data_IF_290981659512
#
_entry.id   IF_290981659512
#
_cell.length_a   1.000
_cell.length_b   1.000
_cell.length_c   1.000
_cell.angle_alpha   90.00
_cell.angle_beta   90.00
_cell.angle_gamma   90.00
#
_symmetry.space_group_name_H-M   'P 1'
#
loop_
_entity.id
_entity.type
_entity.pdbx_description
1 polymer ?
#
# COMPACT_ATOMS: atom_id res chain seq x y z
N UNK A 1 70.55 -30.83 26.53
CA UNK A 1 70.69 -31.10 24.89
C UNK A 1 69.31 -31.34 24.60
N UNK A 2 68.28 -30.90 24.09
CA UNK A 2 67.17 -31.54 23.29
C UNK A 2 67.20 -33.03 23.02
N UNK A 3 65.85 -33.21 23.07
CA UNK A 3 64.91 -33.92 22.00
C UNK A 3 63.33 -34.35 22.81
N UNK A 4 63.00 -33.27 22.19
CA UNK A 4 61.75 -33.13 21.07
C UNK A 4 60.56 -33.99 21.55
N UNK A 5 59.45 -33.93 21.99
CA UNK A 5 58.26 -35.11 22.19
C UNK A 5 57.44 -34.07 20.85
N UNK A 6 57.05 -35.35 20.21
CA UNK A 6 55.69 -34.95 19.30
C UNK A 6 54.42 -34.48 19.88
N UNK A 7 53.85 -32.98 19.45
CA UNK A 7 52.74 -32.54 19.61
C UNK A 7 51.86 -32.43 17.59
N UNK A 8 51.37 -33.26 17.69
CA UNK A 8 50.40 -33.12 16.57
C UNK A 8 49.34 -32.37 16.61
N UNK A 9 49.60 -30.92 16.51
CA UNK A 9 48.57 -29.83 16.83
C UNK A 9 47.18 -29.92 15.71
N UNK A 10 46.38 -30.36 16.13
CA UNK A 10 45.10 -30.47 15.05
C UNK A 10 44.46 -29.11 15.16
N UNK A 11 44.87 -28.26 14.28
CA UNK A 11 44.02 -26.76 14.10
C UNK A 11 42.46 -27.16 13.62
N UNK A 12 41.85 -27.34 14.33
CA UNK A 12 40.27 -27.18 14.49
C UNK A 12 40.02 -25.67 13.59
N UNK A 13 40.00 -26.03 12.78
CA UNK A 13 39.26 -24.52 11.81
C UNK A 13 37.66 -24.58 12.13
N UNK A 14 37.88 -23.77 12.83
CA UNK A 14 36.23 -22.93 13.41
C UNK A 14 36.55 -21.98 12.17
N UNK A 15 35.09 -22.80 11.32
CA UNK A 15 34.78 -22.10 10.09
C UNK A 15 33.81 -20.92 10.51
N UNK A 16 33.92 -20.01 10.90
CA UNK A 16 33.17 -18.79 11.13
C UNK A 16 32.24 -18.51 9.98
N UNK A 17 30.78 -18.99 10.44
CA UNK A 17 29.85 -18.89 8.98
C UNK A 17 29.65 -17.93 8.97
N UNK A 18 30.34 -17.23 7.85
CA UNK A 18 30.11 -16.03 7.48
C UNK A 18 28.73 -16.14 6.69
N UNK A 19 27.73 -15.32 7.48
CA UNK A 19 26.35 -15.50 6.96
C UNK A 19 26.26 -14.73 5.58
N UNK A 20 25.90 -15.01 4.50
CA UNK A 20 25.85 -14.44 3.35
C UNK A 20 24.83 -13.92 3.32
N UNK A 21 24.68 -12.28 3.85
CA UNK A 21 23.69 -11.36 4.23
C UNK A 21 23.03 -10.92 2.95
N UNK A 22 21.63 -11.00 1.76
CA UNK A 22 21.48 -10.74 1.12
C UNK A 22 21.39 -9.01 0.63
N UNK A 23 22.35 -8.40 -0.07
CA UNK A 23 22.19 -6.72 0.12
C UNK A 23 20.92 -6.28 0.11
N UNK A 24 19.67 -6.82 0.24
CA UNK A 24 18.14 -6.08 -0.10
C UNK A 24 17.85 -4.96 0.58
N UNK A 25 17.70 -3.97 -0.07
CA UNK A 25 17.13 -3.00 0.73
C UNK A 25 16.04 -2.41 0.22
N UNK A 26 15.56 -1.27 0.71
CA UNK A 26 14.13 -0.34 0.12
C UNK A 26 14.76 0.58 -0.40
N UNK A 27 13.93 0.94 -1.92
CA UNK A 27 14.34 1.60 -2.65
C UNK A 27 13.36 3.32 -2.05
N UNK A 28 14.59 4.40 -2.07
CA UNK A 28 13.88 5.47 -1.41
C UNK A 28 14.61 6.43 -2.18
N UNK A 29 14.04 7.81 -2.80
CA UNK A 29 14.53 8.60 -3.18
C UNK A 29 13.21 9.90 -2.81
N UNK A 30 14.04 11.07 -2.32
CA UNK A 30 13.33 12.23 -2.26
C UNK A 30 13.78 12.96 -0.83
N UNK A 31 13.02 14.22 -0.73
CA UNK A 31 13.38 14.92 0.62
C UNK A 31 13.32 14.28 2.20
N UNK A 32 12.90 13.33 2.27
CA UNK A 32 12.62 12.37 3.69
C UNK A 32 12.79 11.12 3.32
N UNK A 33 13.54 10.58 4.66
CA UNK A 33 13.49 9.22 4.97
C UNK A 33 12.33 8.35 4.68
N UNK A 34 12.78 6.91 3.87
CA UNK A 34 11.50 5.99 4.00
C UNK A 34 10.88 5.68 5.18
N UNK A 35 9.69 6.46 5.72
CA UNK A 35 9.02 5.60 6.39
C UNK A 35 8.24 4.82 6.13
N UNK A 36 8.14 3.80 6.71
CA UNK A 36 6.79 2.67 6.32
C UNK A 36 5.84 2.35 7.45
N UNK A 37 4.58 2.75 6.71
CA UNK A 37 3.54 2.97 7.52
C UNK A 37 2.44 1.79 6.62
N UNK A 38 1.74 0.72 7.64
CA UNK A 38 0.81 -0.31 7.24
C UNK A 38 -0.18 -0.26 8.03
N UNK A 39 -1.14 -1.03 7.97
CA UNK A 39 -2.36 -0.75 8.41
C UNK A 39 -3.21 -2.49 8.25
N UNK A 40 -4.14 -2.88 8.99
CA UNK A 40 -4.53 -4.33 9.01
C UNK A 40 -5.32 -4.74 7.84
N UNK A 41 -4.94 -5.56 7.21
CA UNK A 41 -5.72 -5.99 6.16
C UNK A 41 -4.92 -4.98 4.56
N UNK A 42 -4.31 -3.98 4.48
CA UNK A 42 -3.93 -3.26 3.74
C UNK A 42 -3.10 -3.84 2.76
N UNK A 43 -3.65 -3.70 1.21
CA UNK A 43 -2.80 -4.01 0.17
C UNK A 43 -1.63 -3.03 -0.20
N UNK A 44 -0.37 -3.08 -0.20
CA UNK A 44 1.05 -2.23 -0.32
C UNK A 44 1.81 -3.05 -0.85
N UNK A 45 2.58 -2.22 -1.78
CA UNK A 45 4.20 -2.65 -2.52
C UNK A 45 5.35 -1.99 -1.91
N UNK A 46 6.42 -2.98 -1.82
CA UNK A 46 7.28 -2.91 -1.49
C UNK A 46 8.39 -2.90 -2.31
N UNK A 47 9.48 -1.55 -2.48
CA UNK A 47 10.44 -1.68 -3.29
C UNK A 47 11.60 -1.71 -2.63
N UNK A 48 11.94 -2.87 -3.18
CA UNK A 48 13.40 -3.26 -3.06
C UNK A 48 14.30 -3.43 -4.07
N UNK A 49 15.54 -2.82 -3.41
CA UNK A 49 17.03 -2.84 -4.32
C UNK A 49 17.71 -3.89 -4.25
N UNK A 50 19.00 -4.67 -4.71
CA UNK A 50 19.58 -5.74 -4.30
C UNK A 50 19.42 -7.15 -3.95
N UNK A 51 18.25 -6.89 -5.05
CA UNK A 51 17.62 -8.57 -4.61
C UNK A 51 18.35 -9.37 -5.83
N UNK A 52 18.73 -10.61 -5.48
CA UNK A 52 19.14 -12.12 -6.73
C UNK A 52 18.94 -12.55 -7.45
N UNK A 53 17.30 -12.31 -7.46
CA UNK A 53 16.32 -12.81 -8.33
C UNK A 53 16.28 -11.56 -9.98
N UNK A 54 16.65 -11.95 -10.52
CA UNK A 54 15.96 -11.44 -11.94
C UNK A 54 14.86 -12.46 -12.55
N UNK A 55 13.57 -11.99 -12.90
CA UNK A 55 12.59 -12.45 -13.16
C UNK A 55 13.05 -12.62 -14.83
N UNK A 56 12.95 -14.03 -15.64
CA UNK A 56 12.45 -13.86 -16.62
C UNK A 56 11.41 -13.19 -17.51
N UNK A 57 11.32 -13.01 -18.29
CA UNK A 57 10.29 -12.52 -19.45
C UNK A 57 9.96 -10.87 -19.89
N UNK A 58 9.29 -10.12 -20.68
CA UNK A 58 8.82 -8.63 -20.63
C UNK A 58 7.82 -8.56 -20.75
N UNK A 59 7.16 -8.10 -19.86
CA UNK A 59 7.47 -7.23 -18.07
C UNK A 59 7.29 -8.30 -17.76
N UNK A 60 8.72 -8.12 -16.53
CA UNK A 60 9.02 -9.37 -15.83
C UNK A 60 8.18 -8.69 -14.50
N UNK A 61 7.18 -9.87 -14.55
CA UNK A 61 6.28 -9.52 -13.74
C UNK A 61 5.63 -11.24 -13.27
N UNK A 62 5.03 -11.23 -12.14
CA UNK A 62 4.76 -12.56 -12.12
C UNK A 62 3.46 -11.99 -10.93
N UNK A 63 2.10 -12.32 -11.53
CA UNK A 63 1.19 -12.40 -10.54
C UNK A 63 1.04 -13.66 -9.57
N UNK A 64 -0.27 -13.80 -8.38
CA UNK A 64 -0.85 -14.75 -7.70
C UNK A 64 -1.98 -15.38 -8.63
N UNK A 65 -1.30 -16.79 -8.94
CA UNK A 65 -2.52 -17.41 -9.92
C UNK A 65 -3.80 -18.32 -9.32
N UNK A 66 -3.48 -18.20 -7.67
CA UNK A 66 -4.85 -18.48 -6.96
C UNK A 66 -5.51 -17.49 -6.04
N UNK A 67 -6.11 -17.64 -5.30
CA UNK A 67 -6.56 -17.35 -4.01
C UNK A 67 -7.64 -18.35 -3.05
N UNK A 68 -6.85 -18.49 -1.70
CA UNK A 68 -5.98 -17.17 -1.17
C UNK A 68 -5.03 -16.72 -1.71
N UNK A 69 -4.30 -15.95 -1.56
CA UNK A 69 -3.04 -15.75 -1.89
C UNK A 69 -1.77 -15.91 -1.30
N UNK A 70 -0.72 -16.69 -2.07
CA UNK A 70 0.17 -17.50 -1.60
C UNK A 70 1.19 -16.75 -0.56
N UNK A 71 2.28 -16.96 0.45
CA UNK A 71 3.38 -16.58 1.17
C UNK A 71 4.82 -16.33 0.51
N UNK A 72 4.92 -17.26 -0.44
CA UNK A 72 5.81 -17.51 -1.51
C UNK A 72 5.45 -17.42 -3.17
N UNK A 73 6.06 -16.18 -3.61
CA UNK A 73 5.72 -15.60 -4.90
C UNK A 73 7.12 -15.44 -5.83
N UNK A 74 7.13 -16.01 -6.59
CA UNK A 74 9.08 -15.18 -7.25
C UNK A 74 10.15 -15.40 -6.62
N UNK A 75 9.97 -16.81 -5.58
CA UNK A 75 11.21 -16.92 -4.54
C UNK A 75 10.92 -15.62 -3.64
N UNK A 76 10.26 -14.59 -3.50
CA UNK A 76 9.88 -13.58 -2.07
C UNK A 76 9.03 -14.05 -1.27
N UNK A 77 9.16 -14.03 -0.09
CA UNK A 77 8.38 -14.01 1.18
C UNK A 77 8.39 -13.17 1.90
N UNK A 78 7.66 -12.63 2.52
CA UNK A 78 7.68 -11.26 3.34
C UNK A 78 6.99 -11.91 4.91
N UNK A 79 7.34 -11.28 5.90
CA UNK A 79 7.09 -11.72 7.33
C UNK A 79 7.10 -10.34 8.01
N UNK A 80 5.78 -10.38 8.54
CA UNK A 80 5.68 -9.06 9.75
C UNK A 80 5.82 -9.66 10.95
N UNK A 81 6.52 -9.19 11.97
CA UNK A 81 6.45 -9.55 13.13
C UNK A 81 6.21 -8.67 14.19
N UNK A 82 5.54 -9.02 14.68
CA UNK A 82 5.33 -7.83 16.30
C UNK A 82 5.92 -8.36 17.55
N UNK A 83 6.31 -7.70 17.87
CA UNK A 83 7.07 -7.77 19.29
C UNK A 83 6.62 -6.91 20.72
N UNK A 84 6.52 -7.26 22.02
CA UNK A 84 5.86 -6.49 22.90
C UNK A 84 5.17 -6.85 23.60
N UNK A 85 3.96 -6.30 23.47
CA UNK A 85 2.36 -6.27 23.98
C UNK A 85 1.89 -7.77 23.17
N UNK A 86 2.53 -7.90 21.98
CA UNK A 86 1.87 -8.78 21.34
C UNK A 86 3.28 -9.33 20.48
N UNK A 87 3.35 -11.20 20.77
CA UNK A 87 4.80 -11.25 19.64
C UNK A 87 4.11 -12.18 19.35
N UNK A 88 4.17 -12.03 18.17
CA UNK A 88 3.27 -12.58 16.38
C UNK A 88 4.60 -12.62 15.64
N UNK A 89 4.31 -13.71 14.53
CA UNK A 89 5.33 -13.35 13.12
C UNK A 89 4.28 -14.38 12.24
N UNK A 90 4.12 -13.47 11.12
CA UNK A 90 2.76 -14.18 10.10
C UNK A 90 3.72 -13.84 8.54
N UNK A 91 3.25 -14.82 8.09
CA UNK A 91 3.88 -14.58 6.83
C UNK A 91 2.97 -13.53 5.96
N UNK A 92 2.71 -12.68 5.08
CA UNK A 92 1.98 -11.97 4.57
C UNK A 92 1.85 -12.35 2.77
N UNK A 93 0.40 -12.52 2.59
CA UNK A 93 0.09 -13.21 1.09
C UNK A 93 0.43 -12.17 -0.10
N UNK A 94 1.16 -12.25 -0.80
CA UNK A 94 1.72 -11.81 -1.91
C UNK A 94 0.64 -11.75 -2.93
N UNK A 95 0.17 -10.84 -3.52
CA UNK A 95 -0.45 -10.25 -5.12
C UNK A 95 0.35 -10.70 -6.24
N UNK A 96 1.70 -9.91 -6.22
CA UNK A 96 2.22 -10.01 -7.35
C UNK A 96 3.80 -9.46 -7.31
N UNK A 97 4.70 -10.08 -8.32
CA UNK A 97 5.81 -9.59 -7.58
C UNK A 97 6.16 -8.77 -9.13
N UNK A 98 6.73 -7.48 -9.42
CA UNK A 98 7.11 -7.06 -10.61
C UNK A 98 8.67 -6.28 -10.33
N UNK A 99 9.18 -6.07 -11.68
CA UNK A 99 10.59 -5.54 -11.68
C UNK A 99 10.74 -4.71 -12.67
N UNK A 100 11.68 -4.06 -12.38
CA UNK A 100 11.44 -2.23 -13.37
C UNK A 100 13.35 -2.44 -13.71
N UNK A 101 13.58 -2.13 -14.63
CA UNK A 101 14.99 -1.81 -14.97
C UNK A 101 15.17 -0.60 -15.08
N UNK A 102 16.28 -0.04 -14.35
CA UNK A 102 16.11 1.51 -14.12
C UNK A 102 17.41 1.61 -14.98
N UNK A 103 18.15 0.98 -15.47
CA UNK A 103 19.52 1.58 -16.65
C UNK A 103 19.10 0.99 -17.62
N UNK A 104 17.99 1.51 -18.44
CA UNK A 104 16.84 1.34 -19.90
C UNK A 104 17.72 -0.08 -20.75
N UNK A 105 17.35 -0.49 -21.72
CA UNK A 105 17.59 -1.35 -22.44
C UNK A 105 19.04 -2.06 -22.39
N UNK A 106 19.89 -1.80 -22.49
CA UNK A 106 21.39 -2.97 -22.59
C UNK A 106 20.90 -4.31 -21.78
N UNK A 107 21.23 -4.97 -22.23
CA UNK A 107 21.25 -6.52 -21.98
C UNK A 107 23.01 -7.08 -21.28
N UNK A 108 22.34 -7.32 -20.41
CA UNK A 108 21.57 -7.84 -19.18
C UNK A 108 21.56 -6.95 -18.11
N UNK A 109 20.61 -6.50 -17.53
CA UNK A 109 20.61 -5.73 -16.64
C UNK A 109 21.22 -6.10 -15.32
N UNK A 110 22.46 -5.66 -14.98
CA UNK A 110 22.86 -5.61 -13.67
C UNK A 110 21.87 -6.02 -12.42
N UNK A 111 22.17 -6.45 -11.33
CA UNK A 111 21.21 -7.02 -10.84
C UNK A 111 21.20 -5.93 -10.06
N UNK A 112 22.09 -4.94 -10.07
CA UNK A 112 22.15 -3.73 -9.28
C UNK A 112 20.83 -2.88 -9.71
N UNK A 113 20.53 -2.71 -11.15
CA UNK A 113 19.73 -1.55 -11.81
C UNK A 113 18.60 -2.12 -11.75
N UNK A 114 18.17 -3.36 -11.07
CA UNK A 114 16.63 -3.80 -10.84
C UNK A 114 16.35 -3.55 -9.56
N UNK A 115 14.67 -2.63 -9.48
CA UNK A 115 14.43 -2.21 -8.47
C UNK A 115 12.83 -3.34 -8.49
N UNK A 116 12.93 -4.25 -7.70
CA UNK A 116 11.32 -5.34 -7.36
C UNK A 116 10.26 -4.62 -6.55
N UNK A 117 9.40 -4.62 -7.28
CA UNK A 117 7.72 -4.56 -6.32
C UNK A 117 7.23 -5.59 -5.96
N UNK A 118 7.29 -5.58 -4.61
CA UNK A 118 6.58 -6.84 -4.49
C UNK A 118 5.17 -6.33 -3.31
N UNK A 119 3.89 -6.27 -4.39
CA UNK A 119 2.52 -6.20 -3.68
C UNK A 119 2.03 -7.28 -3.05
N UNK A 120 1.64 -7.00 -1.40
CA UNK A 120 1.45 -7.92 -0.29
C UNK A 120 0.37 -7.39 0.37
N UNK A 121 -0.57 -8.54 0.68
CA UNK A 121 -1.47 -8.21 1.79
C UNK A 121 -1.18 -8.16 3.12
N UNK A 122 -1.27 -6.92 4.38
CA UNK A 122 -0.80 -6.86 5.60
C UNK A 122 -1.74 -7.84 6.56
N UNK A 123 -0.93 -8.80 7.70
CA UNK A 123 -1.94 -9.31 8.20
C UNK A 123 -3.14 -8.48 8.35
N UNK A 124 -4.66 -9.00 8.85
CA UNK A 124 -5.69 -8.47 9.29
C UNK A 124 -6.20 -8.02 10.44
N UNK A 125 -5.60 -9.25 11.10
CA UNK A 125 -5.62 -8.83 12.74
C UNK A 125 -4.48 -7.85 13.36
N UNK A 126 -3.32 -7.68 12.44
CA UNK A 126 -2.27 -7.08 12.99
C UNK A 126 -2.96 -5.45 14.13
N UNK A 127 -2.15 -5.86 14.99
CA UNK A 127 -2.33 -5.06 15.97
C UNK A 127 -1.58 -3.56 15.91
N UNK A 128 -2.45 -2.63 15.70
CA UNK A 128 -2.16 -0.91 15.66
C UNK A 128 -1.85 -0.68 16.84
N UNK A 129 -0.60 0.48 16.71
CA UNK A 129 -0.37 1.32 17.75
C UNK A 129 -1.53 2.78 17.78
N UNK A 130 -2.34 2.46 18.50
CA UNK A 130 -3.07 3.87 18.88
C UNK A 130 -2.36 4.46 19.69
N UNK A 131 -2.42 5.79 19.35
CA UNK A 131 -1.88 6.82 20.20
C UNK A 131 -2.55 7.46 21.03
N UNK A 132 -2.26 7.01 22.39
CA UNK A 132 -2.12 7.43 23.66
C UNK A 132 -0.98 7.06 24.48
N UNK A 133 -0.23 8.09 25.15
CA UNK A 133 0.47 7.90 26.47
C UNK A 133 0.89 6.80 26.82
N UNK A 134 1.51 5.54 26.07
CA UNK A 134 1.49 4.17 27.14
C UNK A 134 3.29 4.38 26.56
N UNK A 135 4.37 4.46 27.18
CA UNK A 135 5.92 4.27 27.38
C UNK A 135 6.42 2.61 27.68
N UNK A 136 5.02 1.66 27.53
CA UNK A 136 5.13 0.56 27.96
C UNK A 136 4.09 -0.60 26.69
N UNK A 137 3.14 0.62 25.71
CA UNK A 137 2.63 -0.54 25.41
C UNK A 137 3.19 -1.03 23.72
N UNK A 138 4.59 -1.25 24.15
CA UNK A 138 5.43 -1.51 22.53
C UNK A 138 4.88 -2.37 21.95
N UNK A 139 4.43 -2.10 20.55
CA UNK A 139 4.46 -2.78 19.97
C UNK A 139 4.92 -2.84 18.70
N UNK A 140 6.85 -3.29 18.71
CA UNK A 140 7.23 -3.04 17.43
C UNK A 140 6.98 -3.68 16.36
N UNK A 141 7.03 -3.17 15.37
CA UNK A 141 6.66 -4.22 14.05
C UNK A 141 7.93 -3.58 12.70
N UNK A 142 8.25 -4.91 12.57
CA UNK A 142 9.07 -5.05 12.21
C UNK A 142 8.62 -6.16 10.59
N UNK A 143 9.13 -5.26 8.87
CA UNK A 143 9.01 -6.48 8.21
C UNK A 143 10.44 -7.22 8.02
N UNK A 144 10.69 -8.38 7.59
CA UNK A 144 11.71 -9.14 6.75
C UNK A 144 11.17 -9.38 5.65
N UNK A 145 12.48 -9.37 5.16
CA UNK A 145 12.03 -10.21 3.56
C UNK A 145 12.46 -11.11 3.05
N UNK A 146 12.46 -12.08 2.59
CA UNK A 146 13.13 -13.45 2.43
C UNK A 146 13.44 -14.07 0.95
N UNK A 147 14.54 -14.25 0.50
CA UNK A 147 14.85 -14.20 -0.99
C UNK A 147 15.38 -16.03 -1.16
N UNK A 148 14.68 -17.08 -1.56
CA UNK A 148 14.80 -18.08 -1.84
C UNK A 148 14.73 -18.55 -0.50
N UNK A 149 14.39 -18.55 0.58
CA UNK A 149 14.23 -18.95 1.87
C UNK A 149 15.40 -18.58 2.85
N UNK A 150 16.16 -17.53 2.07
CA UNK A 150 16.85 -16.85 2.94
C UNK A 150 16.70 -15.50 3.51
N UNK A 151 16.88 -15.01 4.75
CA UNK A 151 16.75 -13.98 5.44
C UNK A 151 17.31 -12.74 5.09
N UNK A 152 16.53 -12.23 4.58
CA UNK A 152 17.14 -10.67 3.83
C UNK A 152 17.33 -9.57 4.82
N UNK A 153 16.83 -8.20 4.11
CA UNK A 153 16.85 -7.03 5.55
C UNK A 153 15.55 -6.70 6.45
N UNK A 154 15.44 -6.54 7.51
CA UNK A 154 14.19 -6.19 8.54
C UNK A 154 14.66 -4.74 8.43
N UNK A 155 13.18 -4.21 8.23
CA UNK A 155 12.67 -2.76 8.35
C UNK A 155 11.61 -2.57 9.39
N UNK A 156 11.69 -1.37 10.52
CA UNK A 156 10.44 -0.84 11.04
C UNK A 156 9.61 -0.52 10.25
N UNK A 157 8.37 -0.99 10.79
CA UNK A 157 7.38 -0.21 10.66
C UNK A 157 6.43 0.62 11.26
N UNK A 158 5.30 1.42 10.91
CA UNK A 158 4.63 1.59 12.06
C UNK A 158 3.43 1.01 11.50
N UNK A 159 3.19 0.19 12.22
CA UNK A 159 1.76 0.02 12.51
C UNK A 159 0.28 1.20 12.63
N UNK A 160 -0.03 1.08 11.67
CA UNK A 160 -1.72 2.39 11.74
C UNK A 160 -2.63 1.98 12.02
N UNK A 161 -3.66 2.22 12.53
CA UNK A 161 -5.50 1.84 12.51
C UNK A 161 -6.02 1.56 11.04
N UNK A 162 -5.58 3.06 10.18
CA UNK A 162 -5.28 2.84 9.22
C UNK A 162 -4.38 3.87 8.39
N UNK A 163 -4.60 3.17 7.14
CA UNK A 163 -2.82 3.96 6.68
C UNK A 163 -4.01 4.03 5.18
N UNK A 164 -4.98 4.96 4.87
CA UNK A 164 -5.94 5.17 3.99
C UNK A 164 -5.09 5.54 2.24
N UNK A 165 -5.15 5.37 1.51
CA UNK A 165 -4.92 4.90 0.43
C UNK A 165 -5.87 4.76 -0.81
N UNK A 166 -6.13 6.29 -1.53
CA UNK A 166 -7.49 6.04 -2.43
C UNK A 166 -6.77 5.92 -3.67
N UNK A 167 -7.20 4.84 -4.59
CA UNK A 167 -6.84 4.18 -5.36
C UNK A 167 -6.62 4.77 -7.21
N UNK A 168 -5.77 4.93 -7.76
CA UNK A 168 -6.08 5.32 -9.22
C UNK A 168 -5.04 4.40 -9.86
N UNK A 169 -5.53 4.64 -11.53
CA UNK A 169 -5.27 3.30 -12.17
C UNK A 169 -3.55 3.49 -12.40
N UNK A 170 -2.51 4.18 -11.22
CA UNK A 170 -1.05 4.05 -11.75
C UNK A 170 -0.94 3.21 -10.42
N UNK A 171 -1.52 2.85 -9.29
CA UNK A 171 -1.38 2.08 -8.07
C UNK A 171 -0.75 0.62 -8.51
N UNK A 172 0.59 0.64 -8.26
CA UNK A 172 1.20 -0.98 -8.75
C UNK A 172 0.66 -1.86 -8.21
N UNK A 173 -0.29 -2.11 -7.16
CA UNK A 173 -1.43 -2.99 -6.54
C UNK A 173 -2.55 -3.26 -7.66
N UNK A 174 -2.73 -2.38 -8.82
CA UNK A 174 -3.89 -2.88 -9.63
C UNK A 174 -3.19 -2.91 -11.28
N UNK A 175 -2.30 -2.18 -11.55
CA UNK A 175 -1.75 -1.92 -12.69
C UNK A 175 -0.24 -1.34 -12.62
N UNK A 176 1.00 -1.38 -13.14
CA UNK A 176 2.26 -0.93 -13.44
C UNK A 176 1.42 0.25 -14.88
N UNK A 177 1.25 1.49 -14.57
CA UNK A 177 1.23 2.57 -15.57
C UNK A 177 2.49 2.95 -15.56
N UNK A 178 2.99 3.01 -16.26
CA UNK A 178 4.52 3.48 -16.87
C UNK A 178 3.90 5.12 -17.44
N UNK A 179 2.97 5.39 -18.54
CA UNK A 179 2.75 6.36 -18.90
C UNK A 179 1.50 6.90 -19.19
N UNK A 180 1.33 8.31 -18.53
CA UNK A 180 0.48 9.07 -18.99
C UNK A 180 -0.77 9.63 -17.28
N UNK A 181 -1.63 10.28 -17.47
CA UNK A 181 -2.41 10.73 -16.18
C UNK A 181 -3.38 9.92 -15.10
N UNK A 182 -2.97 9.56 -14.02
CA UNK A 182 -3.03 9.01 -13.44
C UNK A 182 -4.72 9.34 -13.15
N UNK A 183 -6.07 8.77 -13.15
CA UNK A 183 -7.06 8.59 -12.84
C UNK A 183 -7.86 8.17 -11.67
N UNK A 184 -8.32 8.84 -10.60
CA UNK A 184 -9.14 8.05 -9.65
C UNK A 184 -9.91 7.06 -9.73
N UNK A 185 -10.35 6.02 -8.98
CA UNK A 185 -10.68 5.33 -9.50
C UNK A 185 -11.92 5.53 -7.90
N UNK A 186 -13.08 6.18 -8.45
CA UNK A 186 -13.71 6.87 -7.92
C UNK A 186 -14.72 6.72 -9.18
N UNK A 187 -16.45 5.66 -8.98
CA UNK A 187 -16.85 5.57 -10.49
C UNK A 187 -18.26 6.14 -9.60
N UNK A 188 -18.97 6.61 -10.52
CA UNK A 188 -20.76 6.34 -10.86
C UNK A 188 -21.19 4.87 -10.28
N UNK A 189 -22.27 4.73 -9.32
CA UNK A 189 -23.44 3.81 -8.89
C UNK A 189 -23.53 2.82 -10.54
N UNK A 190 -23.28 2.96 -11.60
CA UNK A 190 -23.70 2.73 -12.82
C UNK A 190 -22.61 1.35 -12.92
N UNK A 191 -21.12 1.80 -12.67
CA UNK A 191 -19.62 1.78 -12.48
C UNK A 191 -18.63 2.10 -13.82
N UNK A 192 -19.38 2.99 -14.34
CA UNK A 192 -18.65 4.14 -15.20
C UNK A 192 -17.53 5.23 -14.36
N UNK A 193 -16.71 5.46 -14.75
CA UNK A 193 -15.45 6.32 -14.07
C UNK A 193 -16.19 7.58 -14.05
N UNK A 194 -16.19 8.71 -13.06
CA UNK A 194 -15.66 9.86 -12.75
C UNK A 194 -15.38 10.42 -13.74
N UNK A 195 -15.57 11.40 -14.46
CA UNK A 195 -14.34 12.62 -15.66
C UNK A 195 -14.94 13.59 -16.08
N UNK A 196 -14.25 14.19 -16.94
CA UNK A 196 -14.45 15.59 -17.21
C UNK A 196 -15.61 15.65 -18.19
N UNK A 197 -16.01 14.16 -18.76
CA UNK A 197 -16.75 14.05 -20.38
C UNK A 197 -17.92 13.62 -19.56
N UNK A 198 -17.94 12.79 -18.50
CA UNK A 198 -18.97 12.13 -17.67
C UNK A 198 -18.43 12.68 -16.44
N UNK A 199 -18.98 13.77 -16.25
CA UNK A 199 -19.12 14.69 -14.24
C UNK A 199 -20.07 14.21 -13.66
N UNK A 200 -19.65 14.05 -12.24
CA UNK A 200 -20.56 13.43 -11.24
C UNK A 200 -21.82 14.54 -10.50
N UNK A 201 -22.50 14.30 -10.78
CA UNK A 201 -24.15 15.36 -10.18
C UNK A 201 -23.88 15.31 -9.00
N UNK A 202 -24.45 16.12 -8.38
CA UNK A 202 -24.48 16.74 -6.98
C UNK A 202 -26.02 15.39 -6.60
N UNK A 203 -26.21 15.10 -5.45
CA UNK A 203 -26.51 14.48 -4.52
C UNK A 203 -26.87 13.00 -5.09
N UNK A 204 -26.22 12.66 -6.42
CA UNK A 204 -25.39 11.30 -6.28
C UNK A 204 -24.98 10.61 -5.92
N UNK A 205 -25.01 9.47 -5.24
CA UNK A 205 -23.94 8.19 -4.96
C UNK A 205 -22.89 7.88 -5.65
N UNK A 206 -21.55 8.05 -5.31
CA UNK A 206 -20.04 7.89 -5.86
C UNK A 206 -19.65 6.45 -5.11
N UNK A 207 -18.96 5.71 -5.96
CA UNK A 207 -18.23 4.75 -5.10
C UNK A 207 -16.63 4.76 -5.25
N UNK A 208 -16.28 4.95 -4.29
CA UNK A 208 -14.37 5.32 -4.32
C UNK A 208 -14.22 3.57 -3.65
N UNK A 209 -12.85 3.32 -4.91
CA UNK A 209 -11.90 2.26 -4.25
C UNK A 209 -10.52 2.92 -3.44
N UNK A 210 -10.62 2.13 -2.29
CA UNK A 210 -9.47 2.22 -1.27
C UNK A 210 -9.04 0.94 -0.77
N UNK A 211 -7.54 1.38 -0.11
CA UNK A 211 -6.53 0.05 0.74
C UNK A 211 -6.29 1.16 1.69
N UNK A 212 -6.36 -0.07 3.00
CA UNK A 212 -5.62 0.86 3.80
C UNK A 212 -7.10 1.24 4.83
N UNK A 213 -7.86 0.65 4.75
CA UNK A 213 -8.99 1.65 5.47
C UNK A 213 -8.89 0.22 6.90
N UNK A 214 -8.28 -0.78 7.26
CA UNK A 214 -7.89 -1.02 8.50
C UNK A 214 -8.73 -2.18 8.82
N UNK A 215 -8.86 -2.82 9.94
CA UNK A 215 -10.19 -3.67 10.40
C UNK A 215 -11.74 -3.73 10.02
N UNK A 216 -12.18 -5.33 9.81
CA UNK A 216 -13.45 -4.97 9.73
C UNK A 216 -14.06 -5.62 10.63
N UNK A 217 -15.63 -5.95 10.81
CA UNK A 217 -16.18 -6.91 11.23
C UNK A 217 -17.06 -7.55 10.51
N UNK A 218 -17.65 -8.44 10.54
CA UNK A 218 -16.19 -10.01 10.96
C UNK A 218 -15.04 -9.65 10.09
N UNK A 219 -13.78 -10.49 10.99
CA UNK A 219 -12.45 -9.97 10.29
C UNK A 219 -12.64 -10.91 9.15
N UNK A 220 -11.95 -10.66 7.75
CA UNK A 220 -11.36 -11.38 7.10
C UNK A 220 -9.82 -11.32 6.29
N UNK A 221 -9.63 -12.85 6.51
CA UNK A 221 -8.28 -13.58 6.42
C UNK A 221 -7.52 -12.48 5.58
N UNK A 222 -6.50 -12.43 5.95
CA UNK A 222 -4.92 -12.09 4.73
C UNK A 222 -5.06 -13.09 3.66
N UNK A 223 -5.01 -12.60 2.36
CA UNK A 223 -5.07 -13.33 1.38
C UNK A 223 -6.87 -14.33 0.60
N UNK A 224 -7.58 -14.25 1.48
CA UNK A 224 -8.72 -14.35 0.86
C UNK A 224 -9.76 -13.40 0.18
N UNK A 225 -10.80 -13.98 -0.64
CA UNK A 225 -11.26 -13.00 -0.93
C UNK A 225 -12.68 -13.23 0.14
N UNK A 226 -12.89 -11.24 -0.08
CA UNK A 226 -14.15 -10.95 0.79
C UNK A 226 -15.39 -11.56 0.52
N UNK A 227 -15.81 -12.30 1.64
CA UNK A 227 -16.93 -13.05 1.71
C UNK A 227 -18.42 -11.62 1.04
N UNK A 228 -19.80 -12.25 1.02
CA UNK A 228 -20.90 -11.58 0.60
C UNK A 228 -21.97 -12.43 1.88
N UNK A 229 -22.51 -11.19 2.48
CA UNK A 229 -22.21 -9.66 2.52
C UNK A 229 -20.82 -9.61 2.57
N UNK A 230 -20.73 -8.46 2.27
CA UNK A 230 -19.29 -7.36 2.79
C UNK A 230 -18.81 -7.25 4.10
N UNK A 231 -18.02 -7.65 4.85
CA UNK A 231 -17.65 -6.86 5.83
C UNK A 231 -16.79 -5.20 5.97
N UNK A 232 -17.80 -4.87 7.28
CA UNK A 232 -17.94 -3.12 7.19
C UNK A 232 -16.11 -3.06 8.35
N UNK A 233 -15.75 -1.58 7.29
CA UNK A 233 -14.11 -1.17 8.04
C UNK A 233 -14.74 -0.91 9.77
N UNK A 234 -13.96 -1.00 10.36
CA UNK A 234 -14.47 -0.56 12.10
C UNK A 234 -13.60 1.05 12.40
N UNK A 235 -13.56 1.69 11.28
CA UNK A 235 -12.79 2.90 11.49
C UNK A 235 -13.35 3.49 11.69
N UNK A 236 -12.82 5.16 12.17
CA UNK A 236 -14.19 6.64 12.08
C UNK A 236 -13.52 7.07 11.15
N UNK A 237 -14.43 6.74 9.95
CA UNK A 237 -14.24 7.35 8.86
C UNK A 237 -14.83 9.33 8.66
N UNK A 238 -14.11 10.14 8.18
CA UNK A 238 -15.55 11.20 7.80
C UNK A 238 -14.75 11.82 6.64
N UNK A 239 -15.64 12.26 5.96
CA UNK A 239 -15.60 12.88 4.46
C UNK A 239 -15.42 14.42 4.23
N UNK A 240 -14.86 15.09 3.67
CA UNK A 240 -14.77 16.74 3.13
C UNK A 240 -14.76 16.59 2.01
N UNK A 241 -14.90 18.03 1.64
CA UNK A 241 -15.32 18.63 0.18
C UNK A 241 -15.00 19.85 -0.11
N UNK A 242 -13.66 20.63 -1.12
CA UNK A 242 -13.67 21.65 -1.41
C UNK A 242 -13.29 22.01 -3.23
N UNK A 243 -14.27 22.95 -3.82
CA UNK A 243 -14.48 22.95 -4.67
C UNK A 243 -13.44 23.79 -4.90
N UNK A 244 -12.13 23.38 -4.89
CA UNK A 244 -10.65 24.22 -5.01
C UNK A 244 -10.47 24.93 -6.21
N UNK A 245 -11.38 24.80 -7.71
CA UNK A 245 -10.91 24.31 -8.90
C UNK A 245 -10.27 23.09 -9.19
N UNK A 246 -10.41 21.99 -8.40
CA UNK A 246 -9.69 20.87 -8.43
C UNK A 246 -8.23 20.97 -7.66
N UNK A 247 -7.82 22.18 -7.00
CA UNK A 247 -6.43 22.08 -6.43
C UNK A 247 -6.62 21.24 -4.75
N UNK A 248 -5.17 21.11 -4.97
CA UNK A 248 -5.22 20.76 -3.47
C UNK A 248 -5.38 21.17 -2.46
N UNK A 249 -6.15 20.84 -1.65
CA UNK A 249 -6.40 22.10 0.05
C UNK A 249 -5.49 21.70 0.65
N UNK A 250 -4.89 23.05 1.11
CA UNK A 250 -4.36 23.48 2.22
C UNK A 250 -4.62 23.91 3.53
N UNK A 251 -4.35 24.30 4.56
CA UNK A 251 -4.74 24.60 5.53
C UNK A 251 -5.27 26.59 5.30
N UNK A 252 -4.26 27.08 4.23
CA UNK A 252 -4.66 28.65 3.67
C UNK A 252 -5.32 28.59 2.88
N UNK A 253 -6.08 27.32 1.99
CA UNK A 253 -6.82 27.50 0.50
C UNK A 253 -8.42 28.19 0.39
N UNK A 254 -8.83 28.97 1.52
CA UNK A 254 -9.89 29.54 1.59
C UNK A 254 -11.09 29.43 0.87
N UNK A 255 -11.27 27.86 0.56
CA UNK A 255 -12.27 26.97 0.19
C UNK A 255 -13.22 26.81 1.04
N UNK A 256 -14.41 26.84 1.23
CA UNK A 256 -15.36 26.72 2.17
C UNK A 256 -15.07 24.85 2.12
N UNK A 257 -15.12 24.11 3.40
CA UNK A 257 -15.11 22.72 3.04
C UNK A 257 -16.45 22.41 3.61
N UNK A 258 -17.58 21.29 3.02
CA UNK A 258 -18.10 20.58 2.93
C UNK A 258 -18.13 19.51 3.66
N UNK A 259 -19.36 18.99 4.38
CA UNK A 259 -19.11 17.83 5.09
C UNK A 259 -20.71 16.83 4.24
N UNK A 260 -20.48 16.07 3.79
CA UNK A 260 -21.10 14.60 3.28
C UNK A 260 -21.40 13.85 3.82
N UNK A 261 -22.78 13.10 4.10
CA UNK A 261 -22.75 11.78 4.60
C UNK A 261 -21.95 10.50 3.82
N UNK A 262 -21.33 9.66 4.38
CA UNK A 262 -20.91 8.81 4.15
C UNK A 262 -22.19 7.39 3.95
N UNK A 263 -22.08 6.71 2.92
CA UNK A 263 -23.33 5.54 3.37
C UNK A 263 -22.84 4.24 3.25
N UNK A 264 -21.74 4.16 3.39
CA UNK A 264 -20.86 2.38 3.05
C UNK A 264 -19.19 2.93 3.74
N UNK A 265 -18.81 2.15 4.23
CA UNK A 265 -17.31 1.83 3.73
C UNK A 265 -16.97 0.40 4.44
N UNK A 266 -16.44 -0.20 3.71
CA UNK A 266 -16.28 -1.81 3.84
C UNK A 266 -15.34 -2.56 3.14
N UNK A 267 -15.03 -3.84 2.92
CA UNK A 267 -14.38 -5.01 1.76
C UNK A 267 -15.65 -4.66 0.01
N UNK A 268 -14.95 -4.68 -0.74
CA UNK A 268 -15.50 -5.12 -1.79
C UNK A 268 -15.40 -6.28 -1.92
N UNK A 269 -17.06 -6.71 -2.16
CA UNK A 269 -17.12 -8.76 -2.26
C UNK A 269 -16.27 -9.34 -3.29
N UNK A 270 -16.11 -10.63 -3.28
CA UNK A 270 -14.79 -11.24 -3.90
C UNK A 270 -13.71 -10.80 -4.65
N UNK A 271 -13.49 -9.92 -4.01
CA UNK A 271 -12.09 -8.90 -4.09
C UNK A 271 -11.35 -9.26 -3.06
N UNK A 272 -9.82 -9.19 -3.15
CA UNK A 272 -8.96 -9.34 -1.87
C UNK A 272 -8.31 -8.20 -1.46
N UNK A 273 -8.46 -7.68 0.01
CA UNK A 273 -7.79 -6.10 0.57
C UNK A 273 -8.72 -4.82 0.03
N UNK A 274 -9.43 -4.91 -0.81
CA UNK A 274 -10.07 -4.05 -1.18
C UNK A 274 -10.90 -3.48 -0.65
N UNK A 275 -10.94 -2.34 -0.82
CA UNK A 275 -12.44 -1.47 0.07
C UNK A 275 -12.85 -0.83 -0.75
N UNK A 276 -14.60 -0.38 -0.84
CA UNK A 276 -15.28 0.75 -1.16
C UNK A 276 -15.81 1.57 -0.37
N UNK A 277 -15.90 2.91 -1.01
CA UNK A 277 -16.84 3.73 0.28
C UNK A 277 -17.79 4.12 -0.77
N UNK A 278 -18.94 4.66 -0.23
CA UNK A 278 -19.87 5.48 -0.78
C UNK A 278 -20.30 6.43 -0.25
N UNK A 279 -20.36 7.72 -1.00
CA UNK A 279 -20.21 8.56 -0.77
C UNK A 279 -21.86 9.77 -1.54
N UNK A 280 -22.35 10.32 -1.02
CA UNK A 280 -23.04 11.61 -1.57
C UNK A 280 -22.34 12.66 -2.31
N UNK A 281 -22.57 13.05 -3.58
CA UNK A 281 -21.77 14.19 -3.89
C UNK A 281 -22.34 15.53 -3.38
N UNK A 282 -22.19 16.60 -2.68
CA UNK A 282 -22.34 17.76 -2.45
C UNK A 282 -22.34 18.82 -3.06
N UNK A 283 -23.76 19.69 -2.65
CA UNK A 283 -23.69 20.18 -4.05
C UNK A 283 -22.57 21.90 -4.32
N UNK A 284 -22.28 21.99 -5.63
CA UNK A 284 -21.31 22.74 -6.01
C UNK A 284 -22.06 24.12 -5.47
N UNK A 285 -20.73 25.02 -5.21
CA UNK A 285 -21.17 26.14 -4.59
C UNK A 285 -21.23 27.15 -6.13
N UNK A 286 -22.14 28.34 -5.54
CA UNK A 286 -22.64 29.39 -6.69
C UNK A 286 -21.45 30.13 -7.95
N UNK A 287 -19.99 29.76 -6.97
CA UNK A 287 -18.84 29.95 -8.18
C UNK A 287 -17.71 29.06 -8.55
N UNK A 288 -18.67 27.66 -8.10
CA UNK A 288 -17.60 26.69 -8.48
C UNK A 288 -17.26 26.97 -9.89
N UNK A 289 -15.38 26.57 -9.93
CA UNK A 289 -15.00 26.20 -11.53
C UNK A 289 -15.86 25.01 -12.00
N UNK A 290 -16.17 25.18 -13.71
CA UNK A 290 -16.12 24.32 -14.39
C UNK A 290 -15.09 23.01 -14.48
N UNK A 291 -15.34 21.89 -14.98
CA UNK A 291 -14.39 21.04 -14.92
C UNK A 291 -12.66 21.64 -16.06
N UNK A 292 -13.80 21.55 -17.70
CA UNK A 292 -12.83 21.83 -18.34
C UNK A 292 -11.96 22.90 -18.08
N UNK A 293 -12.29 23.99 -17.39
CA UNK A 293 -11.38 25.62 -16.87
C UNK A 293 -10.57 25.13 -16.02
N UNK A 294 -9.84 23.74 -15.43
CA UNK A 294 -9.03 23.26 -14.62
C UNK A 294 -7.89 22.54 -15.26
N UNK A 295 -6.39 22.64 -15.00
CA UNK A 295 -5.56 22.19 -15.32
C UNK A 295 -5.71 20.35 -15.46
N UNK A 296 -6.54 20.26 -14.31
CA UNK A 296 -6.60 18.77 -14.00
C UNK A 296 -8.17 18.07 -14.68
N UNK A 297 -8.42 18.84 -15.24
CA UNK A 297 -10.16 18.80 -15.88
C UNK A 297 -10.89 18.38 -14.25
N UNK A 298 -10.57 18.73 -13.17
CA UNK A 298 -11.33 18.35 -12.27
C UNK A 298 -11.49 19.52 -11.44
N UNK A 299 -13.02 19.49 -10.15
CA UNK A 299 -13.16 20.82 -9.74
C UNK A 299 -13.37 20.45 -8.06
N UNK A 300 -13.52 19.79 -7.82
CA UNK A 300 -13.51 18.88 -6.71
C UNK A 300 -12.71 17.81 -5.65
N UNK A 301 -12.02 18.97 -4.58
CA UNK A 301 -11.03 17.61 -4.10
C UNK A 301 -11.76 17.52 -2.94
N UNK A 302 -11.93 15.73 -3.01
CA UNK A 302 -12.35 14.83 -1.67
C UNK A 302 -11.95 14.07 -0.87
N UNK A 303 -11.61 14.19 0.33
CA UNK A 303 -10.94 13.92 1.49
C UNK A 303 -11.35 12.80 1.94
N UNK A 304 -10.85 11.76 2.25
CA UNK A 304 -11.25 10.77 3.37
C UNK A 304 -10.17 10.79 4.27
N UNK A 305 -10.73 10.54 5.47
CA UNK A 305 -9.55 10.96 6.82
C UNK A 305 -10.31 9.83 7.68
N UNK A 306 -9.13 9.86 9.03
CA UNK A 306 -9.75 8.87 9.86
C UNK A 306 -8.92 9.58 11.15
N UNK A 307 -9.06 9.08 12.46
CA UNK A 307 -8.18 9.65 13.38
C UNK A 307 -6.54 9.73 13.43
N UNK A 308 -6.27 8.54 12.49
CA UNK A 308 -5.26 8.49 12.24
C UNK A 308 -4.11 8.28 10.83
N UNK A 309 -5.13 8.77 9.87
CA UNK A 309 -4.39 8.78 8.25
C UNK A 309 -5.65 9.64 7.25
N UNK A 310 -5.13 10.24 6.58
CA UNK A 310 -5.61 10.93 5.24
C UNK A 310 -5.62 10.84 4.10
N UNK A 311 -6.66 10.70 3.03
CA UNK A 311 -6.29 10.62 1.77
C UNK A 311 -6.81 11.53 0.91
N UNK A 312 -6.81 12.04 -0.06
CA UNK A 312 -7.29 13.31 -1.45
C UNK A 312 -7.25 12.64 -3.12
N UNK A 313 -8.37 12.62 -3.28
CA UNK A 313 -8.80 12.99 -4.66
C UNK A 313 -9.58 13.62 -5.45
N UNK A 314 -9.21 13.77 -6.31
CA UNK A 314 -9.73 14.88 -7.21
C UNK A 314 -10.67 14.30 -8.48
N UNK A 315 -11.68 14.50 -8.24
CA UNK A 315 -12.90 14.58 -9.32
C UNK A 315 -13.75 15.52 -9.94
N UNK A 316 -13.79 15.19 -11.09
CA UNK A 316 -15.14 16.13 -11.85
C UNK A 316 -16.48 16.41 -11.49
N UNK A 317 -17.43 17.11 -11.11
CA UNK A 317 -18.63 17.37 -10.12
C UNK A 317 -19.20 18.89 -11.33
N UNK A 318 -20.35 18.41 -12.22
CA UNK A 318 -21.22 19.34 -12.82
C UNK A 318 -21.57 20.50 -12.16
N UNK A 319 -21.02 21.74 -12.46
CA UNK A 319 -21.52 22.92 -12.09
C UNK A 319 -22.95 23.35 -13.08
N UNK A 320 -23.48 24.07 -11.78
CA UNK A 320 -24.47 25.34 -13.20
C UNK A 320 -23.89 25.71 -14.13
#
# INVERSE_FOLDING_TARGET
MISAANAICILALLGTGATAQNNITIAGAGYSHPDISIAPGQLTTLFLTGSSIVLSGQPRIQWSPTVPFPTNLAGFSVSISQSGARNSTEQAPIVGVQQTNLCGTEPPPSQSCIVTAVSLQIPSDLAANVGQMCPTCGVSTTISILENGKQGASFLAAALPQNIHILTTCDTIIYNHTSGSCQELIMHGTGSAVSASQPATAGEILVMYAVGLGATNPLVPAGNATPSPAPVATGDFSMQFAYSGGATIGPSSGSPILQSPIKFVGMTPTAVGLYQVNFIVPSPLPNATSCQQTPDQTNLTVTLSSSASADSAKICVSTP
#
